data_IF_272988937932
#
_entry.id   IF_272988937932
#
_cell.length_a   1.000
_cell.length_b   1.000
_cell.length_c   1.000
_cell.angle_alpha   90.00
_cell.angle_beta   90.00
_cell.angle_gamma   90.00
#
_symmetry.space_group_name_H-M   'P 1'
#
loop_
_entity.id
_entity.type
_entity.pdbx_description
1 polymer ?
#
# COMPACT_ATOMS: atom_id res chain seq x y z
N UNK A 1 -8.97 -2.32 6.08
CA UNK A 1 -8.85 -1.30 5.68
C UNK A 1 -10.02 -1.24 4.16
N UNK A 2 -10.76 -0.30 4.08
CA UNK A 2 -12.00 0.19 2.82
C UNK A 2 -11.05 1.41 1.96
N UNK A 3 -11.21 0.47 0.50
CA UNK A 3 -10.55 1.04 -0.46
C UNK A 3 -10.61 2.83 -0.58
N UNK A 4 -12.09 2.93 -0.35
CA UNK A 4 -12.46 4.38 -0.70
C UNK A 4 -11.31 5.33 0.72
N UNK A 5 -11.37 4.84 1.89
CA UNK A 5 -10.51 5.34 3.16
C UNK A 5 -9.03 5.26 2.27
N UNK A 6 -8.81 4.54 1.55
CA UNK A 6 -7.14 4.22 1.36
C UNK A 6 -6.94 5.87 0.40
N UNK A 7 -8.15 5.50 -0.87
CA UNK A 7 -7.87 6.49 -2.24
C UNK A 7 -8.17 8.00 -0.97
N UNK A 8 -9.02 8.43 -0.34
CA UNK A 8 -8.87 9.77 0.35
C UNK A 8 -7.85 10.28 1.26
N UNK A 9 -6.93 9.22 1.56
CA UNK A 9 -5.88 9.22 2.76
C UNK A 9 -5.03 9.87 1.17
N UNK A 10 -4.41 8.79 0.85
CA UNK A 10 -3.81 8.96 -0.41
C UNK A 10 -3.88 10.22 -1.18
N UNK A 11 -5.06 10.47 -1.68
CA UNK A 11 -5.43 12.16 -2.53
C UNK A 11 -4.99 13.57 -1.50
N UNK A 12 -5.20 12.90 0.09
CA UNK A 12 -4.79 14.02 0.91
C UNK A 12 -3.63 14.65 0.88
N UNK A 13 -2.59 13.54 0.36
CA UNK A 13 -1.37 13.50 0.78
C UNK A 13 -0.72 12.37 2.33
N UNK A 14 -1.60 12.00 2.70
CA UNK A 14 -1.54 11.01 3.80
C UNK A 14 -0.70 9.63 3.31
N UNK A 15 0.29 9.04 3.33
CA UNK A 15 1.17 8.30 3.26
C UNK A 15 0.18 6.92 4.39
N UNK A 16 0.01 5.85 3.99
CA UNK A 16 -0.17 4.70 4.74
C UNK A 16 0.64 3.62 4.87
N UNK A 17 1.33 3.21 6.26
CA UNK A 17 2.14 2.41 6.27
C UNK A 17 1.11 1.12 6.48
N UNK A 18 1.01 0.14 5.64
CA UNK A 18 0.98 -1.24 5.62
C UNK A 18 1.43 -2.35 6.32
N UNK A 19 1.04 -3.38 6.88
CA UNK A 19 1.99 -4.48 7.75
C UNK A 19 0.91 -5.85 6.22
N UNK A 20 1.92 -5.92 5.75
CA UNK A 20 1.49 -7.51 4.80
C UNK A 20 1.86 -8.78 5.32
N UNK A 21 0.57 -9.71 5.36
CA UNK A 21 0.50 -11.31 5.32
C UNK A 21 0.86 -11.53 4.26
N UNK A 22 1.13 -12.95 4.14
CA UNK A 22 1.73 -13.57 3.08
C UNK A 22 1.04 -13.59 1.78
N UNK A 23 2.01 -13.44 0.86
CA UNK A 23 0.99 -13.40 -0.79
C UNK A 23 2.48 -12.28 -1.24
N UNK A 24 1.86 -11.47 -2.43
CA UNK A 24 3.17 -11.04 -3.35
C UNK A 24 4.45 -10.46 -2.88
N UNK A 25 4.53 -9.67 -1.32
CA UNK A 25 5.08 -8.90 -0.98
C UNK A 25 6.10 -9.89 -0.12
N UNK A 26 5.41 -10.46 0.69
CA UNK A 26 6.26 -11.21 1.41
C UNK A 26 5.69 -12.89 1.50
N UNK A 27 6.34 -14.18 1.95
CA UNK A 27 5.95 -15.18 2.55
C UNK A 27 5.48 -14.63 4.17
N UNK A 28 6.12 -14.13 4.83
CA UNK A 28 5.63 -14.06 6.27
C UNK A 28 4.70 -12.48 6.76
N UNK A 29 5.81 -12.11 6.93
CA UNK A 29 5.17 -10.64 7.74
C UNK A 29 6.33 -9.28 7.33
N UNK A 30 5.49 -8.29 6.20
CA UNK A 30 6.90 -7.19 6.21
C UNK A 30 6.16 -5.53 5.78
N UNK A 31 6.34 -4.77 5.80
CA UNK A 31 5.74 -3.59 6.08
C UNK A 31 6.32 -2.69 4.62
N UNK A 32 4.77 -1.93 3.81
CA UNK A 32 5.40 -1.23 3.17
C UNK A 32 4.26 0.34 3.37
N UNK A 33 4.97 0.64 2.16
CA UNK A 33 4.48 2.33 2.76
C UNK A 33 3.69 2.20 1.31
N UNK A 34 2.20 2.79 1.24
CA UNK A 34 1.34 3.18 0.26
C UNK A 34 1.53 5.02 -0.02
N UNK A 35 2.38 5.41 -0.87
CA UNK A 35 2.71 6.07 -1.11
C UNK A 35 1.98 7.54 -2.14
N UNK A 36 0.84 7.00 -2.97
CA UNK A 36 -0.18 7.72 -3.59
C UNK A 36 -0.82 6.68 -4.88
N UNK A 37 -0.84 7.62 -5.62
CA UNK A 37 -2.19 7.07 -7.01
C UNK A 37 -1.71 7.43 -8.02
N UNK A 38 -1.94 6.74 -8.78
CA UNK A 38 -1.47 6.74 -10.31
C UNK A 38 -2.53 6.31 -11.50
N UNK A 39 -3.31 7.16 -11.93
CA UNK A 39 -4.34 6.24 -12.96
C UNK A 39 -5.09 5.59 -11.89
N UNK A 40 -5.65 5.15 -10.94
CA UNK A 40 -6.57 4.75 -10.28
C UNK A 40 -5.76 3.76 -9.25
N UNK A 41 -4.58 3.24 -9.54
CA UNK A 41 -3.40 2.31 -8.86
C UNK A 41 -3.03 3.00 -7.95
N UNK A 42 -2.39 2.01 -7.22
CA UNK A 42 -1.61 2.14 -5.95
C UNK A 42 0.03 2.81 -6.20
N UNK A 43 0.54 3.77 -5.81
CA UNK A 43 2.02 3.84 -5.88
C UNK A 43 2.68 3.06 -4.59
N UNK A 44 3.62 2.58 -4.22
CA UNK A 44 3.84 1.98 -3.05
C UNK A 44 5.97 2.46 -2.99
N UNK A 45 5.82 1.99 -2.21
CA UNK A 45 7.95 2.01 -1.50
C UNK A 45 7.88 0.51 -0.57
N UNK A 46 8.75 -0.16 -1.30
CA UNK A 46 8.32 -1.45 -0.92
C UNK A 46 9.60 -1.42 -0.43
N UNK A 47 10.33 -1.39 0.93
CA UNK A 47 11.55 -1.56 1.51
C UNK A 47 12.69 -2.10 1.11
N UNK A 48 12.17 -3.95 0.91
CA UNK A 48 12.72 -4.84 0.27
C UNK A 48 12.47 -5.25 -1.06
N UNK A 49 12.03 -4.47 -1.81
CA UNK A 49 12.01 -4.44 -3.54
C UNK A 49 12.09 -3.58 -4.27
N UNK A 50 12.87 -3.25 -4.88
CA UNK A 50 12.93 -1.96 -5.97
C UNK A 50 11.88 -2.40 -6.80
N UNK A 51 11.76 -3.67 -7.48
CA UNK A 51 10.83 -3.68 -8.22
C UNK A 51 9.33 -3.68 -8.12
N UNK A 52 8.95 -3.83 -7.14
CA UNK A 52 7.62 -3.94 -6.43
C UNK A 52 7.44 -2.44 -6.29
N UNK A 53 8.18 -1.91 -6.18
CA UNK A 53 8.46 0.07 -5.81
C UNK A 53 7.92 0.93 -7.04
N UNK A 54 8.92 0.26 -8.29
CA UNK A 54 8.82 0.87 -9.41
C UNK A 54 7.62 0.52 -10.17
N UNK A 55 6.16 -0.45 -10.07
CA UNK A 55 5.24 -0.24 -10.56
C UNK A 55 3.92 -0.15 -9.79
N UNK A 56 2.94 -0.27 -10.30
CA UNK A 56 1.75 0.31 -9.66
C UNK A 56 1.04 -0.68 -9.48
N UNK A 57 -0.06 -1.05 -8.21
CA UNK A 57 -0.37 -2.05 -7.69
C UNK A 57 -2.25 -2.26 -8.22
N UNK A 58 -3.23 -2.87 -8.38
CA UNK A 58 -4.90 -2.73 -7.96
C UNK A 58 -4.79 -2.56 -6.26
N UNK A 59 -5.65 -1.93 -6.38
CA UNK A 59 -6.02 -1.31 -5.13
C UNK A 59 -6.49 -2.20 -3.58
N UNK A 60 -7.18 -3.19 -4.61
CA UNK A 60 -8.43 -5.00 -4.12
C UNK A 60 -7.21 -5.80 -4.04
N UNK A 61 -6.25 -6.01 -4.98
CA UNK A 61 -4.98 -6.86 -4.68
C UNK A 61 -4.18 -6.63 -3.14
N UNK A 62 -3.98 -5.22 -3.14
CA UNK A 62 -2.92 -4.58 -2.13
C UNK A 62 -3.69 -5.22 -0.64
N UNK A 63 -4.89 -4.88 -0.56
CA UNK A 63 -5.98 -4.78 0.41
C UNK A 63 -6.40 -6.47 0.64
N UNK A 64 -6.30 -7.15 -0.12
CA UNK A 64 -6.35 -8.36 0.25
C UNK A 64 -5.57 -9.19 1.02
N UNK A 65 -4.15 -8.46 0.46
CA UNK A 65 -2.39 -9.34 1.43
C UNK A 65 -2.78 -8.15 2.73
N UNK A 66 -3.59 -6.42 2.67
CA UNK A 66 -2.92 -6.22 3.98
C UNK A 66 -3.27 -6.65 5.38
N UNK A 67 -2.32 -6.54 6.17
CA UNK A 67 -3.22 -7.71 8.00
C UNK A 67 -3.90 -5.78 8.88
N UNK A 68 -2.59 -5.03 8.72
CA UNK A 68 -3.40 -3.61 9.13
C UNK A 68 -2.27 -2.18 8.08
N UNK A 69 -3.35 -1.72 8.75
CA UNK A 69 -2.66 -0.02 8.28
C UNK A 69 -3.02 1.01 9.26
N UNK A 70 -1.91 2.13 9.15
CA UNK A 70 -1.77 3.27 9.82
C UNK A 70 -1.41 4.32 9.13
N UNK A 71 -2.00 5.47 8.69
CA UNK A 71 -2.33 6.62 8.35
C UNK A 71 -0.93 7.56 9.27
N UNK A 72 -0.39 8.10 7.86
CA UNK A 72 0.58 9.03 8.90
C UNK A 72 -0.36 10.67 8.29
N UNK A 73 -0.66 11.42 9.10
CA UNK A 73 -1.45 12.58 9.13
C UNK A 73 -0.62 13.43 8.80
N UNK A 74 -0.17 14.38 7.73
CA UNK A 74 0.48 15.41 7.62
C UNK A 74 -0.01 16.63 7.70
#
# INVERSE_FOLDING_TARGET
>A
MERERVENNLQAGNPIIALMGPGEFTSNGHFIVLTGLQNGRLKINDPNSRKNSEKTWDIDQVLEQTKAVWVYYK
#
